data_IF_265481000793
#
_entry.id   IF_265481000793
#
_cell.length_a   1.000
_cell.length_b   1.000
_cell.length_c   1.000
_cell.angle_alpha   90.00
_cell.angle_beta   90.00
_cell.angle_gamma   90.00
#
_symmetry.space_group_name_H-M   'P 1'
#
loop_
_entity.id
_entity.type
_entity.pdbx_description
1 polymer ?
#
# COMPACT_ATOMS: atom_id res chain seq x y z
N UNK A 1 17.21 -11.15 -24.60
CA UNK A 1 16.36 -9.85 -24.02
C UNK A 1 15.96 -10.17 -23.03
N UNK A 2 16.08 -9.53 -21.83
CA UNK A 2 15.11 -9.36 -20.64
C UNK A 2 13.86 -9.08 -21.02
N UNK A 3 12.90 -9.63 -20.88
CA UNK A 3 11.59 -9.21 -21.17
C UNK A 3 11.53 -7.98 -19.81
N UNK A 4 10.96 -6.74 -20.38
CA UNK A 4 11.20 -5.44 -19.25
C UNK A 4 9.42 -5.42 -18.86
N UNK A 5 8.82 -6.45 -18.38
CA UNK A 5 7.93 -6.70 -17.19
C UNK A 5 8.41 -6.83 -15.81
N UNK A 6 7.80 -5.73 -15.46
CA UNK A 6 7.64 -5.58 -14.01
C UNK A 6 7.00 -6.73 -12.93
N UNK A 7 7.75 -6.63 -12.08
CA UNK A 7 7.62 -7.81 -11.00
C UNK A 7 5.98 -8.10 -10.47
N UNK A 8 5.73 -6.57 -10.46
CA UNK A 8 4.52 -6.80 -10.25
C UNK A 8 3.16 -7.08 -11.02
N UNK A 9 3.49 -7.20 -12.00
CA UNK A 9 3.16 -7.97 -13.09
C UNK A 9 3.37 -9.05 -13.48
N UNK A 10 4.78 -9.26 -13.87
CA UNK A 10 5.05 -11.03 -14.11
C UNK A 10 4.35 -12.11 -12.73
N UNK A 11 4.53 -11.89 -11.86
CA UNK A 11 4.21 -12.17 -10.55
C UNK A 11 2.61 -11.71 -9.84
N UNK A 12 1.73 -11.27 -11.18
CA UNK A 12 0.52 -11.48 -10.55
C UNK A 12 -0.38 -12.58 -10.30
N UNK A 13 -0.92 -13.43 -9.20
CA UNK A 13 -1.15 -14.45 -8.70
C UNK A 13 -2.03 -14.94 -9.84
N UNK A 14 -2.01 -15.97 -10.10
CA UNK A 14 -2.93 -16.84 -11.07
C UNK A 14 -4.03 -17.77 -10.67
N UNK A 15 -3.71 -17.63 -9.09
CA UNK A 15 -4.56 -18.67 -8.57
C UNK A 15 -5.05 -18.19 -7.14
N UNK A 16 -6.22 -18.71 -6.37
CA UNK A 16 -6.12 -18.19 -5.07
C UNK A 16 -5.43 -18.71 -3.81
N UNK A 17 -4.37 -19.20 -4.28
CA UNK A 17 -3.69 -19.88 -3.31
C UNK A 17 -2.18 -19.41 -3.06
N UNK A 18 -1.92 -18.06 -4.08
CA UNK A 18 -0.92 -17.60 -4.50
C UNK A 18 -1.27 -15.99 -3.50
N UNK A 19 -2.21 -16.30 -3.52
CA UNK A 19 -2.64 -14.58 -2.79
C UNK A 19 -1.65 -14.65 -1.52
N UNK A 20 -1.45 -13.31 -0.69
CA UNK A 20 -0.62 -13.19 0.19
C UNK A 20 -1.82 -12.71 1.70
N UNK A 21 -2.40 -13.32 2.47
CA UNK A 21 -2.91 -12.06 3.10
C UNK A 21 -4.57 -12.71 2.80
N UNK A 22 -5.36 -11.55 3.13
CA UNK A 22 -6.66 -11.89 2.53
C UNK A 22 -8.02 -12.96 2.85
N UNK A 23 -7.28 -14.02 4.22
CA UNK A 23 -7.62 -15.49 4.41
C UNK A 23 -9.25 -14.95 3.89
N UNK A 24 -10.48 -14.01 5.23
CA UNK A 24 -11.17 -14.26 5.43
C UNK A 24 -12.36 -14.23 3.85
N UNK A 25 -11.39 -13.31 3.17
CA UNK A 25 -12.24 -12.75 1.86
C UNK A 25 -11.75 -13.88 0.85
N UNK A 26 -10.88 -14.11 0.55
CA UNK A 26 -10.14 -15.73 0.35
C UNK A 26 -11.57 -16.66 0.15
N UNK A 27 -11.60 -17.33 2.00
CA UNK A 27 -12.55 -18.45 2.13
C UNK A 27 -14.41 -18.22 1.62
N UNK A 28 -14.11 -16.93 1.84
CA UNK A 28 -15.53 -16.62 1.34
C UNK A 28 -16.03 -16.78 -0.09
N UNK A 29 -14.80 -15.87 -0.69
CA UNK A 29 -15.12 -16.14 -2.40
C UNK A 29 -15.35 -17.41 -2.42
N UNK A 30 -14.17 -18.49 -2.34
CA UNK A 30 -13.94 -20.08 -2.36
C UNK A 30 -15.48 -20.69 -2.27
N UNK A 31 -15.81 -20.44 -0.73
CA UNK A 31 -17.18 -20.56 -0.98
C UNK A 31 -18.26 -20.63 -1.92
N UNK A 32 -18.49 -19.20 -2.36
CA UNK A 32 -19.67 -18.59 -2.59
C UNK A 32 -19.39 -19.40 -4.48
N UNK A 33 -17.75 -19.68 -5.05
CA UNK A 33 -17.93 -20.13 -6.15
C UNK A 33 -17.85 -21.49 -6.11
N UNK A 34 -17.75 -22.40 -5.23
CA UNK A 34 -18.10 -23.78 -4.67
C UNK A 34 -19.17 -24.52 -4.90
N UNK A 35 -20.14 -23.38 -4.13
CA UNK A 35 -21.96 -23.62 -3.89
C UNK A 35 -22.61 -22.77 -5.13
N UNK A 36 -21.46 -22.38 -6.64
CA UNK A 36 -21.70 -21.69 -7.03
C UNK A 36 -23.26 -20.76 -7.01
N UNK A 37 -23.14 -19.90 -5.48
CA UNK A 37 -23.66 -18.81 -5.00
C UNK A 37 -23.15 -17.37 -4.97
N UNK A 38 -23.28 -17.16 -6.51
CA UNK A 38 -22.66 -15.69 -6.56
C UNK A 38 -23.57 -14.34 -6.53
N UNK A 39 -23.04 -13.35 -6.21
CA UNK A 39 -24.28 -12.38 -6.22
C UNK A 39 -23.30 -11.83 -7.19
N UNK A 40 -25.04 -10.74 -7.83
CA UNK A 40 -24.84 -10.24 -8.95
C UNK A 40 -23.43 -8.80 -9.04
N UNK A 41 -23.61 -8.28 -7.76
CA UNK A 41 -22.75 -7.26 -7.25
C UNK A 41 -22.25 -7.54 -6.36
N UNK A 42 -20.46 -7.12 -6.17
CA UNK A 42 -19.32 -7.09 -5.33
C UNK A 42 -19.08 -5.80 -4.97
N UNK A 43 -18.38 -5.66 -3.84
CA UNK A 43 -17.92 -4.16 -3.77
C UNK A 43 -16.45 -4.67 -2.54
N UNK A 44 -15.43 -4.04 -3.25
CA UNK A 44 -13.86 -4.43 -2.71
C UNK A 44 -13.40 -3.07 -2.49
N UNK A 45 -13.37 -3.21 -0.63
CA UNK A 45 -12.66 -1.94 0.04
C UNK A 45 -11.60 -2.49 0.66
N UNK A 46 -10.33 -1.11 0.61
CA UNK A 46 -8.92 -1.44 1.28
C UNK A 46 -7.99 -0.62 0.68
N UNK A 47 -6.88 -0.58 1.10
CA UNK A 47 -5.47 -0.44 0.46
C UNK A 47 -5.46 -0.43 -0.66
N UNK A 48 -4.73 0.56 -1.62
CA UNK A 48 -4.29 0.27 -2.39
C UNK A 48 -3.01 -0.63 -2.57
N UNK A 49 -2.87 -1.96 -3.46
CA UNK A 49 -2.05 -2.71 -3.94
C UNK A 49 -1.98 -4.26 -2.99
N UNK A 50 -3.27 -4.68 -2.46
CA UNK A 50 -3.63 -5.11 -1.39
C UNK A 50 -3.98 -6.68 -2.41
N UNK A 51 -4.57 -6.40 -3.82
CA UNK A 51 -4.78 -7.77 -4.07
C UNK A 51 -6.49 -7.36 -4.81
N UNK A 52 -7.14 -6.41 -4.36
CA UNK A 52 -8.48 -6.10 -5.12
C UNK A 52 -8.87 -6.63 -6.26
N UNK A 53 -8.34 -5.99 -7.74
CA UNK A 53 -8.37 -6.54 -8.65
C UNK A 53 -7.93 -7.85 -9.14
N UNK A 54 -6.68 -8.16 -8.44
CA UNK A 54 -6.55 -9.53 -8.24
C UNK A 54 -7.36 -10.36 -8.69
N UNK A 55 -8.08 -10.26 -7.29
CA UNK A 55 -9.30 -11.72 -6.72
C UNK A 55 -10.36 -11.40 -7.87
N UNK A 56 -10.53 -9.94 -8.13
CA UNK A 56 -11.60 -9.66 -9.09
C UNK A 56 -11.15 -10.63 -10.13
N UNK A 57 -10.22 -10.56 -10.83
CA UNK A 57 -9.78 -11.50 -12.40
C UNK A 57 -9.61 -12.81 -11.63
N UNK A 58 -9.25 -13.04 -10.60
CA UNK A 58 -9.64 -14.79 -10.21
C UNK A 58 -11.17 -15.31 -9.96
N UNK A 59 -12.14 -14.48 -9.63
CA UNK A 59 -12.98 -14.56 -9.77
C UNK A 59 -13.82 -14.72 -10.70
N UNK A 60 -13.47 -13.79 -11.89
CA UNK A 60 -13.47 -13.91 -13.10
C UNK A 60 -13.14 -15.12 -13.99
N UNK A 61 -11.71 -15.95 -13.58
CA UNK A 61 -11.57 -17.13 -13.99
C UNK A 61 -12.35 -18.24 -13.44
N UNK A 62 -12.57 -18.45 -12.13
CA UNK A 62 -13.22 -19.25 -11.69
C UNK A 62 -14.71 -19.14 -11.87
N UNK A 63 -15.48 -18.13 -12.83
CA UNK A 63 -16.33 -18.22 -13.31
C UNK A 63 -16.72 -18.92 -14.55
N UNK A 64 -15.91 -18.44 -15.60
CA UNK A 64 -15.57 -18.66 -16.56
C UNK A 64 -14.58 -19.84 -17.18
N UNK A 65 -13.88 -20.69 -16.35
CA UNK A 65 -12.87 -21.08 -16.46
C UNK A 65 -13.95 -22.83 -17.48
N UNK A 66 -13.25 -22.62 -18.79
CA UNK A 66 -13.61 -23.45 -20.01
C UNK A 66 -12.99 -25.11 -19.14
N UNK A 67 -12.18 -25.00 -18.58
CA UNK A 67 -11.55 -26.86 -18.08
C UNK A 67 -12.75 -26.80 -17.12
N UNK A 68 -13.65 -26.57 -16.75
CA UNK A 68 -14.73 -26.93 -15.57
C UNK A 68 -15.69 -26.91 -16.04
N UNK A 69 -16.45 -28.21 -15.44
CA UNK A 69 -18.15 -27.98 -16.09
C UNK A 69 -18.58 -27.09 -15.40
N UNK A 70 -18.56 -26.75 -14.40
CA UNK A 70 -19.58 -25.51 -13.97
C UNK A 70 -18.65 -24.49 -12.94
N UNK A 71 -18.66 -23.22 -12.35
CA UNK A 71 -17.99 -22.48 -11.57
C UNK A 71 -17.14 -23.41 -10.76
N UNK A 72 -15.96 -22.91 -10.86
CA UNK A 72 -15.03 -23.74 -10.12
C UNK A 72 -13.84 -22.00 -9.06
N UNK A 73 -13.71 -22.71 -7.87
CA UNK A 73 -12.47 -22.02 -7.16
C UNK A 73 -10.91 -22.34 -7.48
N UNK A 74 -10.94 -22.91 -8.24
CA UNK A 74 -9.80 -23.69 -8.59
C UNK A 74 -9.54 -23.37 -10.20
N UNK A 75 -9.62 -22.28 -10.76
CA UNK A 75 -9.55 -21.98 -12.28
C UNK A 75 -8.31 -22.27 -12.71
N UNK A 76 -8.00 -23.36 -14.23
CA UNK A 76 -6.73 -24.17 -14.77
C UNK A 76 -5.56 -23.23 -14.70
N UNK A 77 -6.08 -21.96 -15.06
CA UNK A 77 -4.96 -20.49 -15.46
C UNK A 77 -4.55 -20.88 -17.62
N UNK A 78 -4.74 -22.02 -18.03
CA UNK A 78 -4.47 -22.64 -19.41
C UNK A 78 -5.20 -22.57 -19.88
N UNK A 79 -6.45 -22.72 -19.67
CA UNK A 79 -7.78 -22.75 -20.87
C UNK A 79 -7.65 -21.38 -22.02
N UNK A 80 -8.47 -20.67 -22.95
CA UNK A 80 -8.02 -19.62 -23.50
C UNK A 80 -9.09 -18.80 -22.39
N UNK A 81 -10.00 -19.10 -21.71
CA UNK A 81 -10.46 -17.39 -21.15
C UNK A 81 -9.36 -17.25 -20.01
N UNK A 82 -8.91 -18.13 -19.44
CA UNK A 82 -7.89 -18.01 -18.28
C UNK A 82 -6.73 -17.25 -18.83
N UNK A 83 -6.40 -17.80 -20.08
CA UNK A 83 -5.14 -16.68 -20.70
C UNK A 83 -5.96 -15.53 -21.20
N UNK A 84 -6.99 -15.07 -21.56
CA UNK A 84 -7.39 -13.91 -22.29
C UNK A 84 -7.86 -13.05 -21.05
N UNK A 85 -8.12 -13.17 -19.38
CA UNK A 85 -8.71 -12.88 -18.77
C UNK A 85 -7.39 -12.33 -18.09
N UNK A 86 -6.00 -13.22 -17.73
CA UNK A 86 -4.62 -12.82 -17.36
C UNK A 86 -4.38 -11.66 -18.74
N UNK A 87 -3.97 -11.53 -19.48
CA UNK A 87 -3.55 -11.16 -20.28
C UNK A 87 -4.99 -9.46 -20.64
N UNK A 88 -5.58 -9.70 -19.97
CA UNK A 88 -6.73 -8.51 -20.02
C UNK A 88 -6.98 -8.34 -21.64
N UNK A 89 -7.55 -9.05 -22.29
CA UNK A 89 -8.15 -9.23 -23.60
C UNK A 89 -9.60 -9.83 -23.62
N UNK A 90 -9.72 -10.37 -22.41
CA UNK A 90 -10.69 -11.20 -22.58
C UNK A 90 -12.18 -9.91 -23.16
N UNK A 91 -13.02 -10.64 -23.92
CA UNK A 91 -14.57 -9.70 -24.45
C UNK A 91 -15.62 -9.89 -23.15
N UNK A 92 -15.01 -11.20 -22.30
CA UNK A 92 -16.35 -11.81 -21.30
C UNK A 92 -15.84 -10.77 -19.34
N UNK A 93 -14.55 -10.20 -19.53
CA UNK A 93 -14.25 -9.33 -18.56
C UNK A 93 -13.70 -8.21 -19.19
N UNK A 94 -14.47 -6.91 -18.53
CA UNK A 94 -14.01 -5.61 -19.08
C UNK A 94 -13.61 -5.39 -17.81
N UNK A 95 -12.37 -4.39 -17.42
CA UNK A 95 -12.11 -3.69 -16.67
C UNK A 95 -12.04 -2.21 -16.87
N UNK A 96 -12.62 -1.71 -15.82
CA UNK A 96 -12.88 -0.02 -16.32
C UNK A 96 -12.11 0.24 -15.49
N UNK A 97 -10.80 1.28 -15.23
CA UNK A 97 -10.39 2.42 -14.16
C UNK A 97 -11.63 3.46 -14.09
N UNK A 98 -11.69 4.06 -13.17
CA UNK A 98 -12.72 5.04 -12.90
C UNK A 98 -12.06 6.47 -12.96
N UNK A 99 -10.67 6.01 -12.39
CA UNK A 99 -9.90 7.52 -12.71
C UNK A 99 -9.68 8.08 -14.36
N UNK A 100 -9.63 6.95 -15.19
CA UNK A 100 -9.34 7.83 -16.05
C UNK A 100 -10.59 7.41 -17.03
N UNK A 101 -11.75 7.14 -16.68
CA UNK A 101 -12.73 6.94 -17.25
C UNK A 101 -14.14 7.39 -16.43
N UNK A 102 -14.21 8.77 -16.07
CA UNK A 102 -15.09 9.03 -15.04
C UNK A 102 -16.53 9.66 -15.56
N UNK A 103 -16.77 9.70 -16.98
CA UNK A 103 -17.91 10.50 -17.00
C UNK A 103 -19.14 9.26 -16.97
N UNK A 104 -20.43 10.21 -17.18
CA UNK A 104 -21.59 9.59 -17.28
C UNK A 104 -21.55 8.54 -19.08
N UNK A 105 -21.14 9.21 -19.71
CA UNK A 105 -20.81 8.84 -21.38
C UNK A 105 -20.26 7.09 -21.56
N UNK A 106 -19.25 6.94 -20.93
CA UNK A 106 -18.68 5.96 -20.25
C UNK A 106 -19.29 4.67 -19.74
N UNK A 107 -20.09 5.40 -19.19
CA UNK A 107 -20.77 4.24 -18.07
C UNK A 107 -22.48 3.82 -19.30
N UNK A 108 -22.76 4.98 -19.98
CA UNK A 108 -23.75 4.41 -20.99
C UNK A 108 -23.02 3.80 -21.98
N UNK A 109 -22.21 3.31 -22.77
CA UNK A 109 -21.64 2.77 -23.75
C UNK A 109 -21.65 1.21 -22.42
N UNK A 110 -21.19 1.21 -21.43
CA UNK A 110 -21.17 0.61 -20.82
C UNK A 110 -21.96 -0.42 -20.32
N UNK A 111 -23.34 -0.04 -20.36
CA UNK A 111 -24.70 -0.10 -19.95
C UNK A 111 -25.47 -0.59 -21.63
N UNK A 112 -25.17 0.01 -22.46
CA UNK A 112 -25.51 -0.76 -23.82
C UNK A 112 -24.73 -2.49 -24.09
N UNK A 113 -23.73 -2.26 -23.59
CA UNK A 113 -22.86 -3.28 -23.67
C UNK A 113 -23.56 -4.38 -22.52
N UNK A 114 -24.09 -4.35 -21.73
CA UNK A 114 -24.53 -5.37 -20.67
C UNK A 114 -25.54 -6.25 -21.33
N UNK A 115 -26.13 -5.42 -22.24
CA UNK A 115 -27.43 -6.50 -22.72
C UNK A 115 -26.74 -7.83 -23.71
N UNK A 116 -25.46 -7.74 -23.74
CA UNK A 116 -25.14 -8.94 -25.00
C UNK A 116 -24.57 -10.17 -24.18
N UNK A 117 -24.96 -11.15 -24.67
CA UNK A 117 -24.91 -12.51 -24.39
C UNK A 117 -23.07 -12.52 -24.03
N UNK A 118 -22.76 -13.06 -22.87
CA UNK A 118 -21.08 -13.73 -23.29
C UNK A 118 -20.67 -14.33 -24.32
N UNK A 119 -19.31 -13.95 -24.72
CA UNK A 119 -18.96 -14.69 -26.28
C UNK A 119 -18.69 -16.05 -26.07
N UNK A 120 -17.91 -16.33 -24.74
CA UNK A 120 -17.09 -18.06 -24.82
C UNK A 120 -17.16 -18.12 -23.25
N UNK A 121 -17.44 -17.04 -22.50
CA UNK A 121 -17.87 -17.54 -20.92
C UNK A 121 -19.00 -17.74 -20.74
N UNK A 122 -19.32 -18.28 -19.18
CA UNK A 122 -20.59 -18.23 -18.65
C UNK A 122 -21.25 -16.80 -18.14
N UNK A 123 -20.64 -16.42 -17.81
CA UNK A 123 -21.28 -14.43 -17.54
C UNK A 123 -20.28 -13.37 -17.65
N UNK A 124 -20.43 -12.16 -18.10
CA UNK A 124 -20.05 -10.86 -18.35
C UNK A 124 -19.27 -10.54 -16.94
N UNK A 125 -18.00 -10.35 -16.85
CA UNK A 125 -18.01 -9.88 -15.93
C UNK A 125 -17.43 -8.47 -15.97
N UNK A 126 -17.74 -7.27 -15.31
CA UNK A 126 -17.73 -5.95 -15.51
C UNK A 126 -16.60 -5.63 -14.08
N UNK A 127 -15.41 -5.14 -13.65
CA UNK A 127 -14.88 -4.84 -13.03
C UNK A 127 -14.42 -2.81 -12.78
N UNK A 128 -14.62 -2.18 -11.86
CA UNK A 128 -14.68 -1.02 -11.93
C UNK A 128 -13.60 -0.63 -10.79
N UNK A 129 -12.39 -0.29 -11.11
CA UNK A 129 -11.60 -0.07 -10.24
C UNK A 129 -11.81 1.73 -9.66
N UNK A 130 -11.21 1.59 -8.91
CA UNK A 130 -11.27 2.90 -8.16
C UNK A 130 -12.87 3.47 -8.16
N UNK A 131 -13.61 3.27 -8.61
CA UNK A 131 -15.15 3.23 -8.29
C UNK A 131 -15.67 4.40 -7.78
N UNK A 132 -15.01 4.83 -6.51
CA UNK A 132 -15.07 6.22 -5.71
C UNK A 132 -15.07 7.57 -6.62
N UNK A 133 -14.44 7.49 -7.76
CA UNK A 133 -13.95 8.12 -8.99
C UNK A 133 -15.04 8.54 -10.06
N UNK A 134 -15.90 7.83 -9.91
CA UNK A 134 -17.27 8.56 -10.82
C UNK A 134 -18.08 9.44 -10.36
N UNK A 135 -18.22 10.04 -11.44
CA UNK A 135 -19.09 11.13 -11.17
C UNK A 135 -20.41 10.72 -10.23
N UNK A 136 -21.77 11.84 -9.96
CA UNK A 136 -22.78 11.39 -9.30
C UNK A 136 -23.80 10.50 -10.14
N UNK A 137 -23.77 11.24 -11.56
CA UNK A 137 -24.42 11.16 -12.78
C UNK A 137 -24.17 9.69 -13.29
N UNK A 138 -22.87 9.31 -13.10
CA UNK A 138 -22.75 7.74 -13.80
C UNK A 138 -22.77 7.11 -12.67
N UNK A 139 -22.51 7.18 -10.93
CA UNK A 139 -23.20 6.33 -10.23
C UNK A 139 -24.57 6.21 -10.63
N UNK A 140 -25.64 6.99 -10.25
CA UNK A 140 -27.06 7.12 -11.08
C UNK A 140 -27.55 6.15 -12.27
N UNK A 141 -26.42 6.32 -13.38
CA UNK A 141 -26.46 5.43 -14.11
C UNK A 141 -26.47 4.12 -13.80
N UNK A 142 -25.63 3.25 -12.85
CA UNK A 142 -25.61 2.11 -12.80
C UNK A 142 -26.24 1.53 -11.98
N UNK A 143 -27.44 2.46 -10.99
CA UNK A 143 -28.19 1.79 -10.16
C UNK A 143 -29.06 1.36 -10.86
N UNK A 144 -30.35 1.23 -11.78
CA UNK A 144 -30.68 0.38 -12.55
C UNK A 144 -30.08 -1.02 -13.01
N UNK A 145 -29.16 -0.93 -13.51
CA UNK A 145 -28.86 -1.88 -13.29
C UNK A 145 -28.43 -2.93 -12.29
N UNK A 146 -27.54 -2.42 -11.16
CA UNK A 146 -27.38 -2.69 -10.36
C UNK A 146 -29.17 -3.58 -9.04
N UNK A 147 -29.68 -2.83 -9.17
CA UNK A 147 -31.29 -3.17 -9.00
C UNK A 147 -31.90 -3.97 -9.77
N UNK A 148 -31.54 -4.31 -11.27
CA UNK A 148 -32.15 -5.37 -11.84
C UNK A 148 -31.05 -5.90 -12.96
N UNK A 149 -30.63 -6.40 -12.49
CA UNK A 149 -28.87 -7.33 -13.09
C UNK A 149 -29.65 -8.14 -14.30
N UNK A 150 -28.86 -8.28 -15.40
CA UNK A 150 -29.19 -9.24 -16.34
C UNK A 150 -28.76 -10.38 -15.60
N UNK A 151 -28.84 -11.65 -15.45
CA UNK A 151 -28.33 -12.86 -14.89
C UNK A 151 -27.13 -13.47 -15.54
N UNK A 152 -26.81 -12.80 -16.70
CA UNK A 152 -25.21 -13.07 -17.35
C UNK A 152 -24.19 -12.31 -16.80
N UNK A 153 -24.51 -10.79 -16.07
CA UNK A 153 -23.74 -10.17 -15.26
C UNK A 153 -23.42 -10.24 -14.29
N UNK A 154 -21.86 -10.37 -13.72
CA UNK A 154 -21.46 -9.71 -12.39
C UNK A 154 -20.74 -8.32 -12.56
N UNK A 155 -21.07 -7.70 -11.52
CA UNK A 155 -20.16 -6.28 -10.99
C UNK A 155 -19.25 -6.41 -10.35
N UNK A 156 -17.89 -6.44 -10.20
CA UNK A 156 -17.07 -5.91 -9.06
C UNK A 156 -16.61 -4.56 -9.07
N UNK A 157 -17.09 -4.16 -8.14
CA UNK A 157 -16.64 -2.32 -7.98
C UNK A 157 -15.37 -2.81 -6.66
N UNK A 158 -14.15 -2.20 -7.17
CA UNK A 158 -13.12 -1.73 -6.06
C UNK A 158 -12.77 -0.41 -5.84
N UNK A 159 -12.11 -0.21 -4.69
CA UNK A 159 -12.53 1.69 -4.17
C UNK A 159 -11.26 1.36 -2.92
N UNK A 160 -10.53 2.55 -2.65
CA UNK A 160 -9.55 2.72 -1.71
C UNK A 160 -10.48 3.98 -1.08
N UNK A 161 -11.46 4.25 -1.05
CA UNK A 161 -12.15 5.57 -0.41
C UNK A 161 -13.36 4.67 -0.27
N UNK A 162 -13.93 3.81 0.46
CA UNK A 162 -15.29 3.66 0.94
C UNK A 162 -16.21 4.45 1.25
N UNK A 163 -16.12 5.41 2.36
CA UNK A 163 -17.08 6.63 2.58
C UNK A 163 -17.34 7.68 1.47
N UNK A 164 -16.78 7.70 0.19
CA UNK A 164 -17.36 8.23 -0.98
C UNK A 164 -18.55 7.26 -1.70
N UNK A 165 -18.62 6.29 -1.26
CA UNK A 165 -19.27 5.64 -1.85
C UNK A 165 -21.18 5.31 -2.09
N UNK A 166 -22.07 6.00 -2.69
CA UNK A 166 -23.32 6.36 -1.85
C UNK A 166 -23.82 5.05 -1.32
N UNK A 167 -24.88 5.64 -0.33
CA UNK A 167 -25.32 4.46 0.48
C UNK A 167 -26.26 3.58 -0.60
N UNK A 168 -26.71 3.91 -1.58
CA UNK A 168 -27.41 3.45 -2.46
C UNK A 168 -26.48 2.21 -3.38
N UNK A 169 -25.83 2.56 -3.89
CA UNK A 169 -24.92 1.41 -4.52
C UNK A 169 -24.39 0.13 -3.53
N UNK A 170 -24.06 0.82 -1.92
CA UNK A 170 -23.65 -0.27 -1.07
C UNK A 170 -24.33 -0.78 -0.36
N UNK A 171 -25.83 -0.54 -0.44
CA UNK A 171 -26.84 -1.51 -0.48
C UNK A 171 -27.24 -2.12 -1.25
N UNK A 172 -26.98 -2.43 -2.60
CA UNK A 172 -26.84 -3.40 -3.70
C UNK A 172 -25.45 -4.29 -3.65
N UNK A 173 -24.97 -4.30 -2.84
CA UNK A 173 -23.05 -5.01 -3.19
C UNK A 173 -22.81 -5.65 -1.93
N UNK A 174 -22.83 -6.87 -2.54
CA UNK A 174 -21.79 -7.88 -1.39
C UNK A 174 -20.67 -7.37 -0.87
N UNK A 175 -20.14 -7.14 0.24
CA UNK A 175 -18.94 -6.12 0.24
C UNK A 175 -17.69 -6.69 1.50
N UNK A 176 -16.58 -6.87 0.67
CA UNK A 176 -15.19 -7.55 1.27
C UNK A 176 -14.62 -6.52 1.55
N UNK A 177 -13.83 -6.21 3.00
CA UNK A 177 -13.25 -5.60 3.26
C UNK A 177 -11.57 -6.11 3.40
N UNK A 178 -10.53 -5.70 2.40
CA UNK A 178 -9.46 -5.85 2.13
C UNK A 178 -8.38 -5.03 3.45
N UNK A 179 -7.29 -6.53 4.04
CA UNK A 179 -6.83 -5.40 5.11
C UNK A 179 -5.21 -5.05 4.49
N UNK A 180 -4.60 -4.41 5.21
CA UNK A 180 -2.77 -4.30 4.89
C UNK A 180 -2.72 -5.92 5.37
N UNK A 181 -1.26 -6.15 3.65
CA UNK A 181 -1.12 -7.45 4.15
C UNK A 181 0.29 -7.00 4.92
N UNK A 182 0.46 -8.33 6.06
CA UNK A 182 1.84 -8.10 7.08
C UNK A 182 2.86 -8.01 6.35
N UNK A 183 3.78 -6.98 7.17
CA UNK A 183 5.28 -6.93 6.74
C UNK A 183 5.70 -8.24 6.31
N UNK A 184 5.25 -9.63 7.31
CA UNK A 184 5.93 -10.82 7.55
C UNK A 184 5.57 -11.37 6.02
N UNK A 185 4.51 -11.63 5.76
CA UNK A 185 3.79 -12.18 4.81
C UNK A 185 4.64 -11.35 3.22
N UNK A 186 4.47 -10.11 3.51
CA UNK A 186 5.45 -9.49 1.78
C UNK A 186 6.71 -9.89 2.04
N UNK A 187 7.33 -9.67 3.33
CA UNK A 187 8.87 -10.69 2.68
C UNK A 187 9.38 -11.96 2.36
N UNK A 188 8.24 -12.62 3.32
CA UNK A 188 8.31 -13.97 2.66
C UNK A 188 7.62 -14.04 1.12
N UNK A 189 6.76 -13.44 0.45
CA UNK A 189 6.65 -13.33 -0.93
C UNK A 189 7.46 -12.55 -1.54
N UNK A 190 8.09 -12.09 -0.83
CA UNK A 190 9.77 -11.15 -1.43
C UNK A 190 10.55 -12.11 -1.73
N UNK A 191 11.20 -12.75 -0.81
CA UNK A 191 12.08 -13.93 -0.81
C UNK A 191 11.75 -15.03 -1.79
N UNK A 192 10.54 -15.51 -1.78
CA UNK A 192 10.10 -16.46 -2.39
C UNK A 192 10.35 -15.60 -4.76
N UNK A 193 9.82 -14.73 -4.32
CA UNK A 193 9.93 -14.01 -6.02
C UNK A 193 11.70 -14.09 -6.55
N UNK A 194 12.01 -13.12 -5.18
CA UNK A 194 14.14 -13.62 -5.44
C UNK A 194 14.34 -14.36 -5.61
N UNK A 195 14.42 -15.41 -4.96
CA UNK A 195 14.85 -16.79 -5.58
C UNK A 195 14.27 -17.39 -6.96
N UNK A 196 13.11 -17.54 -7.23
CA UNK A 196 12.42 -17.46 -8.43
C UNK A 196 13.51 -16.65 -9.78
N UNK A 197 13.35 -15.82 -9.67
CA UNK A 197 14.12 -14.60 -10.52
C UNK A 197 15.59 -14.64 -10.42
N UNK A 198 16.21 -15.25 -8.98
CA UNK A 198 17.77 -15.77 -9.04
C UNK A 198 18.59 -14.75 -8.73
N UNK A 199 17.92 -13.82 -8.14
CA UNK A 199 18.25 -12.30 -6.84
C UNK A 199 18.71 -12.91 -5.68
N UNK A 200 19.85 -12.16 -5.20
CA UNK A 200 20.29 -12.65 -4.29
C UNK A 200 19.86 -11.34 -3.29
N UNK A 201 18.81 -11.60 -2.62
CA UNK A 201 17.79 -10.18 -1.33
C UNK A 201 17.86 -11.22 -0.55
N UNK A 202 18.59 -10.16 0.34
CA UNK A 202 18.78 -10.61 2.05
C UNK A 202 17.74 -10.48 3.04
N UNK A 203 17.27 -11.14 3.75
CA UNK A 203 16.02 -11.14 4.86
C UNK A 203 15.75 -9.74 5.65
N UNK A 204 16.70 -9.23 5.80
CA UNK A 204 17.29 -7.87 6.76
C UNK A 204 16.35 -6.49 4.77
N UNK A 205 16.78 -6.64 4.16
CA UNK A 205 16.21 -6.15 2.51
C UNK A 205 15.17 -6.08 2.59
N UNK A 206 14.59 -7.20 2.55
CA UNK A 206 13.32 -7.82 2.32
C UNK A 206 12.49 -7.13 3.33
N UNK A 207 12.89 -7.23 4.75
CA UNK A 207 11.94 -6.51 5.67
C UNK A 207 11.80 -5.26 5.59
N UNK A 208 12.91 -4.94 5.21
CA UNK A 208 12.65 -3.13 5.16
C UNK A 208 11.94 -3.29 3.56
N UNK A 209 12.24 -3.19 2.98
CA UNK A 209 10.97 -3.02 1.75
C UNK A 209 9.57 -3.69 2.12
N UNK A 210 9.26 -4.82 2.92
CA UNK A 210 7.81 -4.77 3.38
C UNK A 210 7.49 -3.93 4.28
N UNK A 211 8.03 -3.33 5.06
CA UNK A 211 7.80 -2.52 6.29
C UNK A 211 7.47 -0.80 5.38
N UNK A 212 7.83 -0.71 4.55
CA UNK A 212 7.83 0.68 3.28
C UNK A 212 6.21 0.37 2.81
N UNK A 213 6.16 -0.60 1.81
CA UNK A 213 5.34 -0.86 1.61
C UNK A 213 4.08 -0.65 2.03
N UNK A 214 4.21 -0.52 3.34
CA UNK A 214 2.75 -0.39 3.97
C UNK A 214 1.27 -1.35 4.04
N UNK A 215 2.06 -2.48 3.27
CA UNK A 215 0.81 -3.61 3.29
C UNK A 215 0.67 -3.60 2.30
N UNK A 216 1.03 -3.17 0.90
CA UNK A 216 0.85 -3.35 -0.42
C UNK A 216 2.02 -4.20 -1.00
N UNK A 217 1.10 -5.29 -1.47
CA UNK A 217 2.26 -6.43 -1.87
C UNK A 217 2.40 -5.64 -3.36
N UNK A 218 1.78 -4.81 -4.14
CA UNK A 218 2.09 -4.20 -5.53
C UNK A 218 3.50 -2.78 -5.52
N UNK A 219 3.16 -2.05 -4.11
CA UNK A 219 4.39 -1.24 -3.77
C UNK A 219 5.70 -1.81 -3.28
N UNK A 220 5.77 -3.31 -2.75
CA UNK A 220 6.40 -4.05 -2.09
C UNK A 220 7.60 -4.58 -3.72
N UNK A 221 6.66 -4.96 -4.52
CA UNK A 221 7.47 -5.55 -5.87
C UNK A 221 8.07 -4.40 -6.21
N UNK A 222 7.17 -3.24 -6.55
CA UNK A 222 7.91 -2.31 -7.42
C UNK A 222 9.10 -1.62 -6.34
N UNK A 223 9.12 -1.48 -4.99
CA UNK A 223 10.35 -0.82 -4.86
C UNK A 223 11.16 -2.15 -4.81
N UNK A 224 11.41 -3.27 -4.85
CA UNK A 224 11.91 -4.68 -5.06
C UNK A 224 12.51 -4.48 -6.59
N UNK A 225 11.81 -4.04 -7.36
CA UNK A 225 12.07 -3.78 -8.88
C UNK A 225 13.23 -2.54 -8.91
N UNK A 226 13.10 -1.38 -8.13
CA UNK A 226 13.80 -0.38 -8.25
C UNK A 226 15.33 -0.88 -7.48
N UNK A 227 15.11 -1.83 -6.43
CA UNK A 227 16.59 -2.23 -6.02
C UNK A 227 17.03 -3.23 -7.17
N UNK A 228 16.59 -3.98 -7.72
CA UNK A 228 17.68 -4.75 -8.72
C UNK A 228 18.30 -4.06 -9.78
N UNK A 229 17.34 -3.00 -10.20
CA UNK A 229 17.79 -2.04 -11.38
C UNK A 229 18.92 -1.20 -10.66
N UNK A 230 19.27 -1.10 -9.74
CA UNK A 230 20.80 -0.40 -9.19
C UNK A 230 21.74 -0.64 -8.75
N UNK A 231 21.10 -2.23 -8.19
CA UNK A 231 22.20 -3.15 -7.25
C UNK A 231 22.95 -3.96 -7.77
N UNK A 232 23.13 -4.26 -9.10
CA UNK A 232 24.19 -5.07 -9.87
C UNK A 232 24.54 -6.51 -9.30
N UNK A 233 23.54 -6.66 -8.87
CA UNK A 233 23.01 -8.54 -8.60
C UNK A 233 22.80 -8.92 -6.87
N UNK A 234 22.82 -8.21 -5.93
CA UNK A 234 22.67 -8.62 -4.35
C UNK A 234 21.81 -6.99 -4.29
N UNK A 235 21.08 -7.62 -3.47
CA UNK A 235 20.03 -6.17 -2.61
C UNK A 235 19.86 -6.59 -1.20
N UNK A 236 21.10 -5.99 -0.57
CA UNK A 236 20.75 -5.65 0.86
C UNK A 236 20.66 -4.78 1.35
N UNK A 237 20.50 -4.61 2.89
CA UNK A 237 20.28 -4.15 3.90
C UNK A 237 20.97 -2.06 3.40
N UNK A 238 22.05 -2.15 3.05
CA UNK A 238 22.64 -0.67 2.59
C UNK A 238 21.75 0.34 1.50
N UNK A 239 22.20 -1.21 0.16
CA UNK A 239 21.40 -0.55 -0.81
C UNK A 239 19.54 -0.15 -0.66
N UNK A 240 19.04 -1.06 -0.33
CA UNK A 240 17.57 -0.56 0.09
C UNK A 240 17.39 0.47 0.74
N UNK A 241 18.70 0.79 2.20
CA UNK A 241 18.35 2.39 2.79
C UNK A 241 18.91 3.16 1.58
N UNK A 242 19.60 3.38 0.99
CA UNK A 242 20.17 4.38 -0.05
C UNK A 242 19.18 4.64 -0.79
N UNK A 243 18.62 3.53 -1.79
CA UNK A 243 17.68 4.17 -2.77
C UNK A 243 16.65 4.64 -2.11
N UNK A 244 15.54 4.44 -1.15
CA UNK A 244 14.75 4.28 -0.55
C UNK A 244 15.28 5.58 -0.04
N UNK A 245 16.05 6.61 0.66
CA UNK A 245 16.25 7.58 0.89
C UNK A 245 16.54 7.54 2.74
N UNK A 246 16.34 6.13 3.22
CA UNK A 246 16.21 5.91 4.52
C UNK A 246 17.52 5.97 4.68
N UNK A 247 17.93 7.36 5.61
CA UNK A 247 19.12 7.91 6.07
C UNK A 247 19.07 6.57 7.12
N UNK A 248 20.21 6.19 7.66
CA UNK A 248 20.07 5.10 9.27
C UNK A 248 19.57 6.31 9.97
N UNK A 249 19.09 5.53 11.30
CA UNK A 249 18.15 6.22 12.09
C UNK A 249 19.35 7.09 12.56
N UNK A 250 20.96 7.17 13.00
CA UNK A 250 22.15 7.30 13.37
C UNK A 250 22.03 9.01 13.28
N UNK A 251 21.59 9.86 12.82
CA UNK A 251 21.47 11.12 12.00
C UNK A 251 20.29 11.34 13.31
N UNK A 252 19.35 10.43 13.87
CA UNK A 252 18.26 11.16 14.69
C UNK A 252 18.80 10.89 16.02
N UNK A 253 19.41 9.99 16.41
CA UNK A 253 20.12 9.92 17.94
C UNK A 253 21.31 11.28 17.79
N UNK A 254 22.04 11.73 16.52
CA UNK A 254 23.03 12.65 16.88
C UNK A 254 22.20 13.98 16.98
N UNK A 255 20.89 14.30 15.81
CA UNK A 255 20.23 15.34 15.82
C UNK A 255 19.40 15.57 17.74
N UNK A 256 19.33 14.64 17.54
CA UNK A 256 18.49 14.60 19.06
C UNK A 256 19.12 15.03 20.67
N UNK A 257 20.29 14.10 20.33
CA UNK A 257 21.32 14.34 21.52
C UNK A 257 22.26 15.89 21.30
N UNK A 258 22.64 16.12 20.05
CA UNK A 258 22.53 17.59 19.99
C UNK A 258 21.20 18.62 20.39
N UNK A 259 20.32 18.67 20.12
CA UNK A 259 18.89 19.26 20.77
C UNK A 259 19.22 19.17 22.28
N UNK A 260 19.14 17.71 22.74
CA UNK A 260 19.09 17.81 24.06
C UNK A 260 20.51 18.52 25.15
N UNK A 261 21.48 18.49 24.05
CA UNK A 261 23.09 19.07 25.19
C UNK A 261 23.17 20.68 23.97
N UNK A 262 21.98 21.62 23.38
CA UNK A 262 22.31 22.42 22.52
C UNK A 262 23.50 22.66 22.12
N UNK A 263 23.76 21.73 20.76
CA UNK A 263 24.69 21.97 20.37
C UNK A 263 24.29 22.03 18.88
N UNK A 264 24.21 23.93 18.78
CA UNK A 264 23.80 24.39 17.83
C UNK A 264 24.21 24.12 16.59
N UNK A 265 25.56 23.80 16.22
CA UNK A 265 26.32 23.87 15.47
C UNK A 265 25.85 22.68 14.12
N UNK A 266 25.74 21.38 15.38
CA UNK A 266 25.58 20.24 14.89
C UNK A 266 24.46 20.16 14.61
N UNK A 267 23.42 20.52 15.10
CA UNK A 267 21.92 20.76 14.56
C UNK A 267 21.60 21.82 13.22
N UNK A 268 22.52 22.61 13.01
CA UNK A 268 22.28 23.30 11.78
C UNK A 268 23.08 22.40 10.59
N UNK A 269 24.50 21.84 10.67
CA UNK A 269 25.04 21.25 9.68
C UNK A 269 24.09 20.26 9.88
N UNK A 270 23.44 19.22 10.57
CA UNK A 270 22.84 18.12 10.22
C UNK A 270 21.61 18.34 9.53
N UNK A 271 21.29 19.55 9.54
CA UNK A 271 19.93 19.91 8.56
C UNK A 271 20.75 20.10 7.37
N UNK A 272 21.62 20.85 6.79
CA UNK A 272 22.05 21.08 5.65
C UNK A 272 22.61 19.23 4.51
N UNK A 273 23.32 18.42 5.71
CA UNK A 273 23.70 16.99 5.25
C UNK A 273 22.56 16.64 4.81
N UNK A 274 21.44 16.28 5.84
CA UNK A 274 20.63 15.57 5.34
C UNK A 274 19.61 16.11 4.20
N UNK A 275 19.76 17.53 4.11
CA UNK A 275 18.73 18.10 2.76
C UNK A 275 19.77 17.94 1.84
N UNK A 276 20.66 18.07 1.56
CA UNK A 276 21.66 17.78 0.50
C UNK A 276 21.20 16.03 0.20
N UNK A 277 21.36 15.14 1.29
CA UNK A 277 20.97 13.92 0.97
C UNK A 277 19.43 13.70 0.15
N UNK A 278 19.09 14.92 -0.26
CA UNK A 278 17.77 14.76 -0.95
C UNK A 278 16.36 14.61 0.09
N UNK A 279 16.42 14.50 1.32
CA UNK A 279 15.21 14.56 2.32
C UNK A 279 15.02 15.67 2.37
N UNK A 280 13.59 15.85 2.37
CA UNK A 280 12.26 16.92 2.36
C UNK A 280 12.49 17.91 3.82
N UNK A 281 12.79 19.20 3.90
CA UNK A 281 12.73 19.95 5.47
C UNK A 281 11.40 18.90 6.43
N UNK A 282 10.13 19.19 5.76
CA UNK A 282 9.18 18.98 6.63
C UNK A 282 9.21 17.13 7.44
N UNK A 283 9.65 16.59 6.03
CA UNK A 283 9.87 14.84 6.65
C UNK A 283 11.26 14.94 7.12
N UNK A 284 11.81 15.30 7.11
CA UNK A 284 13.13 15.89 8.58
C UNK A 284 12.76 15.79 9.96
N UNK A 285 11.85 17.53 9.95
CA UNK A 285 11.41 17.26 11.34
C UNK A 285 10.28 16.49 11.65
N UNK A 286 9.58 16.02 10.44
CA UNK A 286 8.66 14.35 11.03
C UNK A 286 9.31 13.59 11.83
N UNK A 287 10.43 13.12 11.06
CA UNK A 287 11.09 11.77 11.58
C UNK A 287 11.87 11.85 13.08
N UNK A 288 12.21 13.60 13.26
CA UNK A 288 12.65 14.20 14.71
C UNK A 288 11.73 13.87 15.58
N UNK A 289 9.99 14.43 15.49
CA UNK A 289 9.13 14.43 16.49
C UNK A 289 8.75 12.73 16.78
N UNK A 290 8.95 11.75 15.46
CA UNK A 290 8.87 10.46 15.59
C UNK A 290 9.80 9.83 16.58
N UNK A 291 10.85 9.95 16.53
CA UNK A 291 11.86 9.56 17.06
C UNK A 291 12.11 9.86 18.98
N UNK A 292 11.93 11.35 19.34
CA UNK A 292 11.54 11.67 20.06
C UNK A 292 10.19 11.14 20.97
N UNK A 293 8.94 10.71 20.33
CA UNK A 293 8.00 10.03 20.62
C UNK A 293 8.50 8.74 20.78
N UNK A 294 9.44 7.99 20.02
CA UNK A 294 9.68 6.19 20.76
C UNK A 294 10.71 6.58 21.63
N UNK A 295 11.60 7.62 22.24
CA UNK A 295 12.30 8.28 23.83
C UNK A 295 11.28 8.12 24.45
N UNK A 296 10.27 8.87 24.68
CA UNK A 296 9.23 9.18 25.72
C UNK A 296 8.44 7.56 26.04
N UNK A 297 8.31 6.57 24.63
CA UNK A 297 7.18 5.79 24.73
C UNK A 297 8.18 4.78 25.57
N UNK A 298 9.35 4.12 25.17
CA UNK A 298 10.21 4.04 25.90
C UNK A 298 10.87 4.39 27.27
N UNK A 299 10.45 5.19 27.82
CA UNK A 299 10.14 5.57 28.96
C UNK A 299 9.46 5.68 29.80
N UNK A 300 8.02 5.33 29.24
CA UNK A 300 6.72 5.07 29.46
C UNK A 300 6.11 3.98 29.92
N UNK A 301 6.65 2.96 28.90
CA UNK A 301 6.32 1.75 28.57
C UNK A 301 7.13 0.75 27.96
N UNK A 302 8.83 0.93 28.13
CA UNK A 302 9.85 -0.22 27.45
C UNK A 302 9.40 -2.06 27.19
N UNK A 303 9.78 -2.28 26.23
CA UNK A 303 9.19 -3.43 25.43
C UNK A 303 7.65 -3.07 24.72
N UNK A 304 7.13 -2.27 24.23
CA UNK A 304 6.08 -2.00 23.72
C UNK A 304 5.96 -2.48 22.22
N UNK A 305 5.22 -3.47 21.51
CA UNK A 305 5.03 -3.20 20.13
C UNK A 305 5.23 -2.06 19.49
N UNK A 306 5.15 -0.74 20.09
CA UNK A 306 4.87 0.53 19.04
C UNK A 306 6.62 0.90 18.81
N UNK A 307 7.48 0.06 19.97
CA UNK A 307 9.15 0.26 19.47
C UNK A 307 9.55 -0.57 18.52
N UNK A 308 8.78 -1.23 18.00
CA UNK A 308 9.38 -2.89 17.24
C UNK A 308 10.18 -2.20 15.74
N UNK A 309 10.00 -0.71 15.59
CA UNK A 309 10.87 0.09 14.95
C UNK A 309 11.92 0.38 15.26
N UNK A 310 12.60 0.40 16.25
CA UNK A 310 13.79 0.49 17.14
C UNK A 310 14.46 -0.52 17.67
N UNK A 311 14.03 -1.75 17.12
CA UNK A 311 14.45 -3.14 17.63
C UNK A 311 15.90 -3.35 17.41
N UNK A 312 16.37 -2.86 16.26
CA UNK A 312 17.81 -2.85 15.74
C UNK A 312 18.70 -1.97 16.61
N UNK A 313 18.08 -0.90 17.23
CA UNK A 313 18.76 0.33 18.39
C UNK A 313 18.54 0.75 19.33
N UNK A 314 17.35 -0.65 19.89
CA UNK A 314 17.05 -0.77 20.75
C UNK A 314 18.03 -0.23 21.82
N UNK A 315 19.66 -0.26 22.33
CA UNK A 315 20.28 0.11 22.82
C UNK A 315 20.54 1.45 23.39
N UNK A 316 20.88 1.84 22.14
CA UNK A 316 20.42 3.23 21.77
C UNK A 316 19.69 4.22 22.07
N UNK A 317 18.62 3.64 22.20
CA UNK A 317 16.99 4.97 22.21
C UNK A 317 17.11 4.03 23.88
N UNK A 318 17.21 3.33 24.65
CA UNK A 318 17.72 3.11 25.83
C UNK A 318 18.54 4.28 26.49
N UNK A 319 19.81 4.32 26.16
CA UNK A 319 21.05 5.14 26.49
C UNK A 319 20.52 6.41 25.90
N UNK A 320 19.87 6.78 25.35
CA UNK A 320 19.73 8.35 25.42
C UNK A 320 18.18 8.63 25.54
N UNK A 321 17.02 7.73 26.48
CA UNK A 321 15.93 7.89 26.93
C UNK A 321 16.75 7.74 28.33
N UNK A 322 17.68 7.42 28.87
CA UNK A 322 18.01 7.67 30.42
C UNK A 322 19.06 9.22 30.26
N UNK A 323 19.21 9.53 29.48
CA UNK A 323 19.79 11.08 29.49
C UNK A 323 19.05 11.98 29.65
N UNK A 324 17.67 11.95 29.40
CA UNK A 324 16.88 13.24 29.49
C UNK A 324 15.61 12.88 30.29
N UNK A 325 14.81 13.88 30.93
CA UNK A 325 13.43 13.84 31.76
C UNK A 325 12.52 13.70 30.74
N UNK A 326 11.19 12.94 30.85
CA UNK A 326 10.25 13.07 30.32
C UNK A 326 9.17 14.26 30.02
N UNK A 327 9.52 15.20 30.85
CA UNK A 327 8.84 16.77 30.79
C UNK A 327 10.25 17.25 29.53
N UNK A 328 10.92 17.02 29.85
CA UNK A 328 12.23 17.88 28.76
C UNK A 328 11.66 17.13 27.32
N UNK A 329 11.44 15.76 26.76
CA UNK A 329 10.86 15.23 25.60
C UNK A 329 9.57 16.38 25.46
N UNK A 330 8.87 15.83 26.01
CA UNK A 330 7.44 16.56 25.90
C UNK A 330 7.29 17.87 25.54
N UNK A 331 8.19 18.59 26.28
CA UNK A 331 8.62 20.41 26.04
C UNK A 331 8.78 20.69 24.76
N UNK A 332 10.05 19.68 24.14
CA UNK A 332 10.73 19.89 23.18
C UNK A 332 9.76 19.31 21.76
N UNK A 333 8.93 18.32 22.09
CA UNK A 333 7.72 17.81 21.29
C UNK A 333 6.66 19.10 20.59
N UNK A 334 6.43 19.56 22.09
CA UNK A 334 5.41 20.46 21.66
C UNK A 334 5.83 22.12 20.65
N UNK A 335 6.71 22.42 21.03
CA UNK A 335 7.99 23.53 19.90
C UNK A 335 7.90 22.80 18.57
N UNK A 336 8.67 21.91 18.47
CA UNK A 336 8.50 20.91 16.96
C UNK A 336 7.27 20.61 16.13
N UNK A 337 6.03 20.44 16.94
CA UNK A 337 5.02 20.44 16.47
C UNK A 337 4.18 21.92 16.09
N UNK A 338 4.57 22.59 17.08
CA UNK A 338 4.29 23.89 16.04
C UNK A 338 5.45 24.19 15.00
N UNK A 339 6.39 23.75 15.57
CA UNK A 339 7.48 24.14 13.96
C UNK A 339 6.92 23.58 12.67
N UNK A 340 6.54 22.27 12.74
CA UNK A 340 6.03 21.54 11.37
C UNK A 340 4.70 21.79 10.90
N UNK A 341 4.16 22.98 12.37
CA UNK A 341 2.82 23.63 11.07
C UNK A 341 3.02 24.71 10.04
N UNK A 342 4.04 25.56 10.64
CA UNK A 342 5.04 26.59 9.97
C UNK A 342 5.52 25.77 8.50
N UNK A 343 6.21 24.71 8.84
CA UNK A 343 7.10 24.13 7.73
C UNK A 343 6.36 24.03 6.56
N UNK A 344 5.03 23.65 7.26
CA UNK A 344 3.82 23.30 6.03
C UNK A 344 3.13 24.24 4.80
N UNK A 345 3.29 25.77 5.65
CA UNK A 345 2.61 27.00 5.09
C UNK A 345 4.02 27.61 4.59
N UNK A 346 5.11 27.61 5.18
CA UNK A 346 6.22 28.65 4.84
C UNK A 346 6.76 28.79 3.52
N UNK A 347 6.98 29.73 2.77
CA UNK A 347 7.70 29.67 1.25
C UNK A 347 9.43 29.50 1.61
N UNK A 348 9.79 29.42 3.08
CA UNK A 348 11.03 29.05 2.98
C UNK A 348 10.94 27.41 4.43
N UNK A 349 10.93 26.27 3.76
CA UNK A 349 10.30 25.23 4.77
C UNK A 349 12.07 25.28 5.74
N UNK A 350 12.70 25.16 5.10
CA UNK A 350 13.95 24.82 5.30
C UNK A 350 14.44 25.72 6.79
N UNK A 351 13.93 27.32 6.34
CA UNK A 351 14.34 28.48 7.72
C UNK A 351 13.67 27.61 8.77
N UNK A 352 12.25 27.40 8.60
CA UNK A 352 11.54 27.14 9.30
C UNK A 352 11.75 26.00 10.24
N UNK A 353 12.43 24.79 9.92
CA UNK A 353 13.02 23.85 10.68
C UNK A 353 14.32 24.12 11.14
N UNK A 354 15.27 24.78 10.77
CA UNK A 354 16.62 25.29 11.78
C UNK A 354 15.89 26.27 13.00
N UNK A 355 15.18 26.87 12.47
CA UNK A 355 14.22 27.94 13.56
C UNK A 355 13.71 27.06 14.77
N UNK A 356 12.86 26.07 14.57
CA UNK A 356 12.07 25.22 15.18
C UNK A 356 12.85 24.50 15.81
N UNK A 357 14.20 23.92 15.38
CA UNK A 357 15.37 23.48 16.42
C UNK A 357 15.51 24.25 17.60
N UNK A 358 16.50 24.99 16.85
CA UNK A 358 17.14 26.37 17.75
C UNK A 358 16.30 26.66 18.74
N UNK A 359 15.13 26.54 18.57
CA UNK A 359 14.17 27.24 19.51
C UNK A 359 13.32 26.42 20.79
N UNK A 360 13.81 24.68 20.13
CA UNK A 360 13.31 23.60 20.55
C UNK A 360 14.67 23.65 21.72
N UNK A 361 16.00 23.41 21.07
CA UNK A 361 17.01 23.44 21.76
C UNK A 361 16.92 24.70 22.71
N UNK A 362 16.66 25.66 22.79
CA UNK A 362 16.82 27.01 24.03
C UNK A 362 15.89 26.18 25.40
N UNK A 363 14.45 25.81 25.04
CA UNK A 363 13.77 25.78 26.05
C UNK A 363 14.09 25.05 27.44
N UNK A 364 15.32 24.43 27.25
CA UNK A 364 16.26 23.65 28.21
C UNK A 364 16.51 24.78 29.24
N UNK A 365 15.93 25.69 29.74
CA UNK A 365 16.35 26.01 31.06
C UNK A 365 16.05 25.21 32.60
N UNK A 366 16.60 24.74 33.18
CA UNK A 366 16.49 24.50 34.74
C UNK A 366 15.64 24.44 35.10
#
# INVERSE_FOLDING_TARGET
>A
MLDNITLYRKYRPQNFDEIAGQEFVLRAIKNSLRENKLSHAYLFTGPRGVGKTTIARLIAKGVNCLNSEDVTDNPCGVCDNCREISQGISMDMIEIDAASNRGIDEIRELKEKINYQPVKGRKKIYIIDEVHMLTKEAFNALLKTLEEPPSHVIFILATTEPERIPMTILSRCQRYEFRRITSHDIGERLMYIASQEHIALTEGAAHIIAVQADGGMRDALSLLDQCIGNGGGTVDEVLVRQLLGLVGKDWLFTMTTALFHRHNDILIKGVDEIIAMGKEPQVLLTEIIAHLRAVMLYKAAPGSDTLAAYADSEKELQEQAATVSAGQVFAVLNILQEALLRVKTSPLPRIAVEAGLLMAARTYSH
#
